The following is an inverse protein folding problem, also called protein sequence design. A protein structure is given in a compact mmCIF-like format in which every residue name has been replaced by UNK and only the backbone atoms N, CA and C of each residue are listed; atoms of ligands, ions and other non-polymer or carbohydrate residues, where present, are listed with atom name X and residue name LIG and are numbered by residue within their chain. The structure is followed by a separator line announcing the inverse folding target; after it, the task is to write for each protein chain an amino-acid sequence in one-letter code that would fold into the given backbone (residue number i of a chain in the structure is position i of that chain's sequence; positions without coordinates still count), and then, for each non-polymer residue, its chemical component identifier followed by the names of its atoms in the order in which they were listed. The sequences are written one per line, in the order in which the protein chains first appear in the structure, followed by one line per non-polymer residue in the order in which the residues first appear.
data_IF_364914625062
#
_entry.id   IF_364914625062
#
_cell.length_a   1.000
_cell.length_b   1.000
_cell.length_c   1.000
_cell.angle_alpha   90.00
_cell.angle_beta   90.00
_cell.angle_gamma   90.00
#
_symmetry.space_group_name_H-M   'P 1'
#
loop_
_entity.id
_entity.type
_entity.pdbx_description
1 polymer ?
#
# COMPACT_ATOMS: atom_id res chain seq x y z
N UNK A 1 -0.81 5.77 11.29
CA UNK A 1 -1.91 5.02 10.98
C UNK A 1 -1.44 3.65 10.93
N UNK A 2 -2.63 2.63 11.22
CA UNK A 2 -2.67 1.04 11.07
C UNK A 2 -2.73 0.68 9.65
N UNK A 3 -2.13 -0.40 9.28
CA UNK A 3 -2.67 -1.04 8.21
C UNK A 3 -3.83 -2.10 8.65
N UNK A 4 -4.63 -1.73 7.31
CA UNK A 4 -5.99 -2.88 7.23
C UNK A 4 -5.65 -3.59 6.37
N UNK A 5 -6.63 -4.43 6.26
CA UNK A 5 -7.08 -5.64 5.26
C UNK A 5 -7.37 -5.32 3.85
N UNK A 6 -7.09 -6.01 2.84
CA UNK A 6 -7.48 -5.91 1.78
C UNK A 6 -9.29 -5.97 1.72
N UNK A 7 -9.80 -7.07 2.22
CA UNK A 7 -10.94 -6.96 2.22
C UNK A 7 -12.22 -5.68 2.82
N UNK A 8 -11.36 -4.61 4.00
CA UNK A 8 -12.24 -3.27 4.40
C UNK A 8 -11.45 -2.68 3.71
N UNK A 9 -11.15 -2.45 2.72
CA UNK A 9 -10.59 -1.32 1.97
C UNK A 9 -11.37 -1.22 0.91
N UNK A 10 -11.35 -2.68 0.53
CA UNK A 10 -11.87 -2.74 -0.89
C UNK A 10 -13.72 -2.57 -0.65
N UNK A 11 -13.81 -3.52 0.34
CA UNK A 11 -15.63 -2.85 0.95
C UNK A 11 -15.84 -1.36 0.81
N UNK A 12 -15.39 -0.73 1.55
CA UNK A 12 -15.10 0.72 1.26
C UNK A 12 -14.74 1.55 0.09
N UNK A 13 -14.02 0.82 -0.53
CA UNK A 13 -14.24 1.34 -1.93
C UNK A 13 -15.10 1.20 -2.94
N UNK A 14 -15.72 -0.16 -3.04
CA UNK A 14 -17.52 -0.43 -3.39
C UNK A 14 -18.49 0.39 -3.00
N UNK A 15 -18.84 0.47 -1.47
CA UNK A 15 -19.66 1.47 -1.28
C UNK A 15 -18.97 2.89 -1.81
N UNK A 16 -18.19 3.33 -1.85
CA UNK A 16 -17.93 4.56 -1.98
C UNK A 16 -17.77 4.76 -3.71
N UNK A 17 -17.67 3.62 -4.46
CA UNK A 17 -17.64 3.78 -6.33
C UNK A 17 -16.44 4.28 -6.70
N UNK A 18 -15.21 4.47 -5.62
CA UNK A 18 -13.87 4.45 -6.19
C UNK A 18 -12.96 3.06 -6.24
N UNK A 19 -11.58 3.61 -6.84
CA UNK A 19 -10.94 2.85 -6.72
C UNK A 19 -9.26 2.87 -5.99
N UNK A 20 -8.67 1.88 -5.73
CA UNK A 20 -7.65 1.96 -4.89
C UNK A 20 -6.56 1.81 -5.85
N UNK A 21 -5.58 2.62 -5.43
CA UNK A 21 -3.95 2.15 -6.36
C UNK A 21 -3.16 1.36 -5.46
N UNK A 22 -2.97 0.16 -6.78
CA UNK A 22 -2.11 -0.78 -5.98
C UNK A 22 -0.82 -0.54 -7.00
N UNK A 23 0.21 -0.27 -5.79
CA UNK A 23 1.42 0.15 -6.71
C UNK A 23 2.88 -1.20 -6.01
N UNK A 24 2.93 -2.05 -6.88
CA UNK A 24 4.72 -3.13 -6.71
C UNK A 24 5.88 -1.83 -6.42
N UNK A 25 5.98 -1.77 -5.30
CA UNK A 25 7.07 -1.44 -5.00
C UNK A 25 8.51 -2.55 -4.36
N UNK A 26 9.82 -1.80 -4.95
CA UNK A 26 10.80 -2.37 -4.83
C UNK A 26 11.85 -2.03 -3.98
N UNK A 27 12.18 -1.05 -3.40
CA UNK A 27 13.07 -0.39 -2.48
C UNK A 27 12.03 0.60 -1.49
N UNK A 28 12.98 1.21 -0.60
CA UNK A 28 12.38 2.17 0.48
C UNK A 28 12.18 3.14 -0.23
N UNK A 29 12.45 4.33 -1.29
CA UNK A 29 12.22 5.64 -1.93
C UNK A 29 10.95 5.14 -2.75
N UNK A 30 10.63 3.93 -3.07
CA UNK A 30 9.54 4.04 -4.08
C UNK A 30 7.91 3.74 -3.13
N UNK A 31 8.10 2.84 -1.93
CA UNK A 31 7.40 3.23 -0.70
C UNK A 31 6.98 4.53 -0.16
N UNK A 32 8.12 5.45 0.25
CA UNK A 32 8.00 6.99 0.53
C UNK A 32 7.27 7.68 -0.37
N UNK A 33 7.62 7.38 -1.53
CA UNK A 33 6.99 8.40 -2.55
C UNK A 33 5.63 7.99 -2.68
N UNK A 34 5.41 6.61 -2.62
CA UNK A 34 3.74 6.33 -3.15
C UNK A 34 2.67 6.70 -1.89
N UNK A 35 3.46 6.39 -0.24
CA UNK A 35 2.67 7.25 1.08
C UNK A 35 2.53 8.53 0.73
N UNK A 36 3.32 9.18 0.69
CA UNK A 36 3.57 10.99 0.09
C UNK A 36 2.71 11.24 -0.20
N UNK A 37 2.27 11.04 -1.60
CA UNK A 37 1.47 10.92 -2.99
C UNK A 37 0.27 10.67 -1.91
N UNK A 38 0.23 9.30 -1.38
CA UNK A 38 -1.19 8.85 -1.07
C UNK A 38 -1.30 9.87 0.49
N UNK A 39 -0.81 10.29 1.08
CA UNK A 39 -1.09 11.63 2.66
C UNK A 39 -1.69 13.00 1.71
N UNK A 40 -0.57 13.11 0.72
CA UNK A 40 -1.12 14.38 -0.30
C UNK A 40 -2.41 14.60 -0.65
N UNK A 41 -2.50 13.44 -1.03
CA UNK A 41 -3.89 13.42 -1.63
C UNK A 41 -5.32 12.92 -0.73
N UNK A 42 -4.89 12.19 0.54
CA UNK A 42 -5.75 11.68 1.48
C UNK A 42 -6.80 10.42 1.01
N UNK A 43 -5.46 9.38 0.25
CA UNK A 43 -6.07 8.51 -0.32
C UNK A 43 -5.91 7.13 0.19
N UNK A 44 -6.49 6.13 0.29
CA UNK A 44 -5.81 4.62 0.98
C UNK A 44 -5.38 4.12 -0.77
N UNK A 45 -4.14 3.12 -0.03
CA UNK A 45 -3.21 2.57 -1.22
C UNK A 45 -2.96 1.30 -0.82
N UNK A 46 -2.35 0.72 -1.55
CA UNK A 46 -1.70 -0.75 -1.79
C UNK A 46 -0.68 -0.83 -1.87
N UNK A 47 0.18 -1.52 -1.10
CA UNK A 47 1.41 -1.91 -1.51
C UNK A 47 1.64 -2.97 -1.93
N UNK A 48 2.12 -3.72 -3.01
CA UNK A 48 2.81 -4.68 -3.19
C UNK A 48 4.30 -5.00 -3.50
N UNK A 49 4.48 -6.21 -2.66
CA UNK A 49 5.59 -6.72 -2.41
C UNK A 49 5.77 -8.10 -3.75
N UNK A 50 6.88 -8.10 -4.65
CA UNK A 50 6.78 -9.21 -5.65
C UNK A 50 7.65 -10.48 -4.93
N UNK A 51 6.94 -11.60 -4.81
CA UNK A 51 7.21 -12.63 -3.95
C UNK A 51 8.89 -12.73 -4.35
N UNK A 52 9.22 -12.69 -5.16
CA UNK A 52 10.98 -13.00 -5.64
C UNK A 52 11.68 -11.91 -4.92
N UNK A 53 10.95 -10.54 -4.24
CA UNK A 53 11.74 -9.62 -3.56
C UNK A 53 11.29 -9.74 -2.25
N UNK A 54 10.70 -10.34 -1.34
CA UNK A 54 10.98 -10.71 -0.45
C UNK A 54 12.00 -10.90 0.72
N UNK A 55 12.95 -11.81 -0.08
CA UNK A 55 14.43 -12.36 0.48
C UNK A 55 15.02 -10.57 0.70
N UNK A 56 14.65 -9.29 0.02
CA UNK A 56 15.40 -7.94 0.34
C UNK A 56 14.56 -6.67 0.62
N UNK A 57 13.06 -7.52 1.17
CA UNK A 57 12.27 -6.66 1.20
C UNK A 57 12.09 -7.04 2.83
N UNK A 58 12.37 -6.53 3.76
CA UNK A 58 11.65 -7.11 5.20
C UNK A 58 10.92 -6.62 5.64
N UNK A 59 9.82 -7.89 5.53
CA UNK A 59 8.20 -7.13 6.06
C UNK A 59 7.94 -6.46 6.99
N UNK A 60 8.81 -6.49 8.26
CA UNK A 60 8.16 -5.71 9.65
C UNK A 60 9.00 -4.69 9.52
N UNK A 61 9.92 -3.66 8.27
CA UNK A 61 10.49 -2.83 7.96
C UNK A 61 9.06 -1.91 7.29
N UNK A 62 8.89 -2.94 6.69
CA UNK A 62 7.95 -2.15 5.68
C UNK A 62 6.20 -1.91 5.99
N UNK A 63 5.93 -2.75 7.21
CA UNK A 63 4.60 -3.25 7.86
C UNK A 63 4.51 -4.31 8.92
N UNK A 64 3.70 -3.55 9.60
CA UNK A 64 3.13 -4.83 10.98
C UNK A 64 1.57 -4.40 11.12
#
# INVERSE_FOLDING_TARGET
MALVTLEQILKQARAGRYGIGAFNVANMEMIMGAVEAAEELNSPLIIQVAEGRMRYSPLPLIGR
#
